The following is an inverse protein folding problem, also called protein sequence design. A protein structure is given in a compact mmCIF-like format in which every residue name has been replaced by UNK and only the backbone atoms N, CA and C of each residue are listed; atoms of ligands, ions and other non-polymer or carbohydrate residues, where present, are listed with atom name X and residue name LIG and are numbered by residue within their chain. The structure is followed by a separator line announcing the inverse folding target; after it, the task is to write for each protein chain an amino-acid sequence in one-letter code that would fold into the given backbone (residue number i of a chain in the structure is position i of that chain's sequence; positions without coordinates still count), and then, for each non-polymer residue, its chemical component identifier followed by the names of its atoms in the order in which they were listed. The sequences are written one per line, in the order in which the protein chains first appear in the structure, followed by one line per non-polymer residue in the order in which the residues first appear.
data_IF_503357388468
#
_entry.id   IF_503357388468
#
_cell.length_a   1.000
_cell.length_b   1.000
_cell.length_c   1.000
_cell.angle_alpha   90.00
_cell.angle_beta   90.00
_cell.angle_gamma   90.00
#
_symmetry.space_group_name_H-M   'P 1'
#
loop_
_entity.id
_entity.type
_entity.pdbx_description
1 polymer ?
#
# COMPACT_ATOMS: atom_id res chain seq x y z
N UNK A 1 -3.68 3.80 -16.91
CA UNK A 1 -2.12 4.33 -16.70
C UNK A 1 -3.12 5.37 -15.25
N UNK A 2 -3.48 4.93 -13.94
CA UNK A 2 -2.98 5.61 -12.67
C UNK A 2 -2.05 6.81 -12.83
N UNK A 3 -2.07 7.86 -12.74
CA UNK A 3 -1.25 8.74 -12.39
C UNK A 3 -0.55 8.93 -10.75
N UNK A 4 0.54 8.64 -10.83
CA UNK A 4 0.87 8.50 -9.37
C UNK A 4 1.09 9.33 -7.92
N UNK A 5 0.48 10.79 -9.28
CA UNK A 5 0.01 11.82 -8.28
C UNK A 5 -1.19 11.76 -7.96
N UNK A 6 -2.10 10.66 -8.10
CA UNK A 6 -3.87 10.70 -7.25
C UNK A 6 -3.31 9.59 -6.59
N UNK A 7 -2.29 9.24 -6.15
CA UNK A 7 -2.34 8.49 -4.92
C UNK A 7 -1.92 9.02 -3.91
N UNK A 8 -2.80 8.57 -2.64
CA UNK A 8 -2.21 9.51 -1.24
C UNK A 8 -1.99 8.15 -0.50
N UNK A 9 -0.47 8.69 -0.22
CA UNK A 9 0.15 7.39 0.67
C UNK A 9 -0.25 7.47 2.18
N UNK A 10 -0.40 6.36 2.49
CA UNK A 10 -0.31 5.69 3.89
C UNK A 10 0.71 5.35 4.24
N UNK A 11 2.28 5.54 5.33
CA UNK A 11 3.15 4.67 5.81
C UNK A 11 2.59 3.75 7.22
N UNK A 12 2.73 2.83 7.22
CA UNK A 12 2.81 1.85 8.39
C UNK A 12 3.43 2.58 9.74
N UNK A 13 2.43 2.47 10.82
CA UNK A 13 3.21 2.84 12.47
C UNK A 13 4.49 1.63 12.10
N UNK A 14 4.45 0.70 12.15
CA UNK A 14 5.29 -0.27 12.74
C UNK A 14 6.61 0.35 11.89
N UNK A 15 6.54 1.01 10.73
CA UNK A 15 7.83 1.30 9.63
C UNK A 15 8.67 2.40 10.61
N UNK A 16 9.51 1.94 11.50
CA UNK A 16 10.17 2.84 12.56
C UNK A 16 11.38 2.87 12.03
N UNK A 17 12.23 3.37 13.35
CA UNK A 17 13.83 3.91 12.47
C UNK A 17 14.96 2.62 12.47
N UNK A 18 14.08 1.09 13.08
CA UNK A 18 15.09 -0.07 13.20
C UNK A 18 15.48 -0.84 12.18
N UNK A 19 14.96 -0.29 10.82
CA UNK A 19 14.90 -1.04 9.99
C UNK A 19 14.29 -2.29 9.64
N UNK A 20 13.11 -2.23 10.17
CA UNK A 20 11.77 -3.35 10.08
C UNK A 20 10.97 -2.47 9.82
N UNK A 21 10.06 -3.39 8.72
CA UNK A 21 8.90 -3.53 8.21
C UNK A 21 8.88 -1.89 7.19
N UNK A 22 9.51 -1.63 6.15
CA UNK A 22 8.41 -0.18 5.55
C UNK A 22 7.83 -0.77 4.54
N UNK A 23 6.56 -0.10 4.80
CA UNK A 23 5.20 -0.27 4.05
C UNK A 23 4.56 0.79 4.16
N UNK A 24 4.02 1.68 2.54
CA UNK A 24 2.90 2.58 2.49
C UNK A 24 1.72 1.57 1.57
N UNK A 25 0.75 2.02 1.70
CA UNK A 25 -0.68 1.68 1.01
C UNK A 25 -1.43 2.81 0.48
N UNK A 26 -2.09 2.95 -0.27
CA UNK A 26 -2.07 4.15 -1.12
C UNK A 26 -3.66 3.56 -2.08
N UNK A 27 -5.06 3.50 -1.66
CA UNK A 27 -6.05 3.70 -2.19
C UNK A 27 -6.41 4.97 -3.48
N UNK A 28 -6.63 4.66 -4.52
CA UNK A 28 -6.34 5.45 -5.81
C UNK A 28 -7.63 6.02 -6.18
N UNK A 29 -7.58 8.14 -5.91
CA UNK A 29 -8.45 8.67 -5.31
C UNK A 29 -9.79 8.33 -6.68
N UNK A 30 -8.79 8.16 -8.44
CA UNK A 30 -9.43 7.94 -9.61
C UNK A 30 -9.53 6.88 -10.10
N UNK A 31 -9.25 6.02 -9.12
CA UNK A 31 -9.90 4.69 -9.34
C UNK A 31 -10.02 3.22 -7.62
N UNK A 32 -10.98 3.63 -7.51
CA UNK A 32 -11.10 3.26 -6.09
C UNK A 32 -11.41 1.47 -5.96
N UNK A 33 -11.30 0.96 -7.45
CA UNK A 33 -11.22 -0.67 -7.27
C UNK A 33 -9.78 -0.93 -6.92
N UNK A 34 -8.94 0.09 -6.64
CA UNK A 34 -6.97 -0.69 -6.53
C UNK A 34 -6.80 -0.23 -5.40
N UNK A 35 -5.72 -0.94 -4.79
CA UNK A 35 -4.64 -0.38 -3.82
C UNK A 35 -3.53 -0.73 -4.09
N UNK A 36 -2.81 -0.08 -3.77
CA UNK A 36 -1.35 0.19 -4.03
C UNK A 36 -0.90 -0.39 -2.99
N UNK A 37 0.26 -0.80 -2.86
CA UNK A 37 0.96 -1.10 -1.78
C UNK A 37 2.88 -1.04 -2.33
N UNK A 38 3.69 -0.37 -1.58
CA UNK A 38 5.18 -0.04 -1.85
C UNK A 38 6.14 -0.18 -0.64
N UNK A 39 7.23 -0.41 -0.67
CA UNK A 39 8.01 -0.41 0.07
C UNK A 39 8.37 1.21 0.21
N UNK A 40 8.32 1.77 0.99
CA UNK A 40 8.61 2.92 2.15
C UNK A 40 10.09 3.76 1.70
N UNK A 41 10.83 2.25 1.44
CA UNK A 41 12.19 2.54 1.12
C UNK A 41 12.39 2.79 -0.15
N UNK A 42 11.91 2.14 -1.46
CA UNK A 42 12.39 2.80 -2.79
C UNK A 42 11.11 2.81 -3.31
N UNK A 43 10.32 4.19 -3.43
CA UNK A 43 9.16 4.73 -3.76
C UNK A 43 9.40 5.18 -4.67
N UNK A 44 9.95 4.86 -5.45
CA UNK A 44 10.15 5.16 -6.96
C UNK A 44 10.39 4.04 -8.10
N UNK A 45 10.22 2.65 -7.30
CA UNK A 45 10.30 1.33 -7.79
C UNK A 45 9.28 1.00 -8.13
N UNK A 46 8.42 0.01 -9.06
CA UNK A 46 7.37 -0.31 -9.53
C UNK A 46 6.61 -0.70 -7.95
N UNK A 47 5.50 -0.65 -7.85
CA UNK A 47 4.63 -1.02 -6.56
C UNK A 47 3.68 -1.99 -6.75
N UNK A 48 2.98 -3.23 -5.45
CA UNK A 48 1.78 -3.83 -5.93
C UNK A 48 0.41 -3.31 -6.15
N UNK A 49 -0.48 -3.67 -7.13
CA UNK A 49 -1.58 -3.04 -7.09
C UNK A 49 -2.35 -4.58 -7.12
N UNK A 50 -3.67 -4.30 -6.01
CA UNK A 50 -4.46 -5.20 -5.72
C UNK A 50 -6.06 -4.39 -6.06
N UNK A 51 -6.82 -5.46 -6.57
CA UNK A 51 -8.62 -5.51 -6.40
C UNK A 51 -8.83 -5.19 -4.87
N UNK A 52 -9.69 -4.02 -4.82
CA UNK A 52 -10.04 -3.76 -3.44
C UNK A 52 -10.78 -4.71 -2.66
N UNK A 53 -11.47 -5.18 -3.54
CA UNK A 53 -12.45 -6.71 -2.54
C UNK A 53 -11.14 -7.82 -2.70
N UNK A 54 -9.82 -8.33 -3.04
CA UNK A 54 -8.87 -8.66 -2.74
C UNK A 54 -8.12 -8.58 -1.05
N UNK A 55 -7.75 -7.29 -1.34
CA UNK A 55 -7.25 -6.60 -0.27
C UNK A 55 -8.07 -6.73 0.69
N UNK A 56 -9.53 -6.56 0.94
CA UNK A 56 -10.22 -6.15 2.25
C UNK A 56 -10.56 -8.19 2.66
N UNK A 57 -10.01 -8.74 1.89
CA UNK A 57 -9.96 -10.11 2.08
C UNK A 57 -9.19 -10.79 2.81
N UNK A 58 -7.87 -9.80 2.36
CA UNK A 58 -6.48 -10.65 2.78
C UNK A 58 -5.93 -9.56 4.08
N UNK A 59 -6.70 -8.43 4.23
CA UNK A 59 -5.89 -7.80 5.66
C UNK A 59 -6.64 -8.81 6.80
N UNK A 60 -7.86 -8.76 7.17
CA UNK A 60 -8.33 -9.79 8.03
C UNK A 60 -7.28 -10.87 8.27
N UNK A 61 -7.03 -11.81 7.38
CA UNK A 61 -5.96 -13.26 7.73
C UNK A 61 -4.62 -12.36 8.25
N UNK A 62 -4.40 -11.48 7.18
CA UNK A 62 -2.85 -10.69 7.63
C UNK A 62 -2.75 -9.78 9.04
N UNK A 63 -3.74 -9.84 9.09
CA UNK A 63 -4.17 -8.56 11.00
C UNK A 63 -4.42 -9.83 12.37
N UNK A 64 -4.38 -11.12 12.14
CA UNK A 64 -4.73 -12.25 13.16
C UNK A 64 -2.81 -12.71 13.18
N UNK A 65 -2.37 -12.23 14.32
CA UNK A 65 -1.52 -12.71 14.68
C UNK A 65 -1.73 -14.03 15.73
#
# INVERSE_FOLDING_TARGET
MTRESELNWFKSSYSGSNDNDCVEVAAAAGSPTTVHVRDSKNPHRPHLGFAAPAWAAFVPYASER
#
